data_IF_840188409654
#
_entry.id   IF_840188409654
#
_cell.length_a   1.000
_cell.length_b   1.000
_cell.length_c   1.000
_cell.angle_alpha   90.00
_cell.angle_beta   90.00
_cell.angle_gamma   90.00
#
_symmetry.space_group_name_H-M   'P 1'
#
loop_
_entity.id
_entity.type
_entity.pdbx_description
1 polymer ?
#
# COMPACT_ATOMS: atom_id res chain seq x y z
N UNK A 1 -14.71 20.42 -13.09
CA UNK A 1 -13.58 20.46 -13.17
C UNK A 1 -12.39 19.04 -13.29
N UNK A 2 -11.40 19.72 -13.62
CA UNK A 2 -10.88 18.46 -14.30
C UNK A 2 -10.15 18.05 -12.69
N UNK A 3 -10.26 18.94 -11.70
CA UNK A 3 -9.08 18.22 -10.70
C UNK A 3 -9.67 16.60 -10.08
N UNK A 4 -10.86 16.31 -10.82
CA UNK A 4 -11.49 15.36 -10.09
C UNK A 4 -11.10 14.06 -10.74
N UNK A 5 -10.72 14.17 -12.60
CA UNK A 5 -10.06 13.79 -13.30
C UNK A 5 -8.67 13.41 -13.50
N UNK A 6 -8.14 14.56 -12.75
CA UNK A 6 -6.74 15.03 -13.60
C UNK A 6 -5.58 14.08 -12.44
N UNK A 7 -6.12 14.04 -11.10
CA UNK A 7 -4.78 13.34 -10.55
C UNK A 7 -4.30 12.04 -10.53
N UNK A 8 -3.94 11.74 -11.69
CA UNK A 8 -3.26 10.43 -11.49
C UNK A 8 -2.33 9.82 -9.69
N UNK A 9 -2.48 8.68 -9.27
CA UNK A 9 -1.31 8.57 -8.30
C UNK A 9 -0.77 7.75 -8.71
N UNK A 10 1.11 7.96 -7.76
CA UNK A 10 2.19 6.92 -7.80
C UNK A 10 2.21 6.84 -6.66
N UNK A 11 2.37 5.57 -6.54
CA UNK A 11 2.35 4.89 -5.06
C UNK A 11 3.41 4.11 -4.80
N UNK A 12 4.36 4.11 -3.53
CA UNK A 12 5.65 3.12 -3.22
C UNK A 12 5.06 2.61 -2.01
N UNK A 13 4.99 1.01 -2.18
CA UNK A 13 4.70 0.52 -0.60
C UNK A 13 5.36 -0.65 -0.39
N UNK A 14 5.51 -0.66 1.27
CA UNK A 14 7.01 -1.75 1.50
C UNK A 14 6.00 -2.80 2.25
N UNK A 15 6.90 -4.29 1.95
CA UNK A 15 6.22 -5.61 2.23
C UNK A 15 7.63 -5.58 3.07
N UNK A 16 7.63 -5.77 4.66
CA UNK A 16 7.75 -5.56 5.72
C UNK A 16 7.63 -6.82 6.44
N UNK A 17 8.65 -8.16 6.32
CA UNK A 17 8.56 -9.14 7.30
C UNK A 17 8.97 -9.41 8.23
N UNK A 18 8.44 -10.15 9.13
CA UNK A 18 9.29 -11.01 10.15
C UNK A 18 8.82 -12.39 10.70
N UNK A 19 9.64 -13.51 10.55
CA UNK A 19 8.85 -14.70 10.29
C UNK A 19 7.85 -14.53 9.20
N UNK A 20 7.23 -15.70 9.39
CA UNK A 20 5.92 -16.04 8.64
C UNK A 20 5.06 -14.77 8.78
N UNK A 21 5.47 -13.53 9.23
CA UNK A 21 4.25 -11.87 9.44
C UNK A 21 4.29 -10.87 8.96
N UNK A 22 3.74 -10.62 8.06
CA UNK A 22 3.96 -9.21 7.33
C UNK A 22 3.44 -7.80 8.12
N UNK A 23 3.68 -6.23 8.03
CA UNK A 23 3.55 -5.18 8.66
C UNK A 23 2.07 -5.16 8.56
N UNK A 24 1.68 -4.26 8.80
CA UNK A 24 -0.12 -3.59 8.40
C UNK A 24 0.00 -2.45 9.25
N UNK A 25 -0.60 -0.94 8.47
CA UNK A 25 -0.92 -0.35 9.14
C UNK A 25 -2.69 0.01 8.78
N UNK A 26 -3.32 0.26 9.92
CA UNK A 26 -4.83 0.46 9.24
C UNK A 26 -4.99 1.92 9.03
N UNK A 27 -5.94 1.71 8.61
CA UNK A 27 -6.23 3.27 7.56
C UNK A 27 -7.65 3.43 7.55
N UNK A 28 -8.32 4.62 7.55
CA UNK A 28 -9.60 4.47 6.90
C UNK A 28 -10.25 5.11 5.92
N UNK A 29 -11.21 4.60 5.31
CA UNK A 29 -11.05 4.64 3.94
C UNK A 29 -12.71 4.77 3.27
N UNK A 30 -12.36 5.74 2.11
CA UNK A 30 -14.24 5.54 1.04
C UNK A 30 -14.41 3.97 0.26
N UNK A 31 -15.18 3.08 0.77
CA UNK A 31 -15.04 2.22 -0.37
C UNK A 31 -16.99 2.33 -0.07
N UNK A 32 -17.31 2.07 -1.49
CA UNK A 32 -18.94 1.89 -1.97
C UNK A 32 -19.96 3.09 -0.84
N UNK A 33 -19.18 3.86 -1.13
CA UNK A 33 -19.90 5.30 -0.48
C UNK A 33 -20.00 5.25 1.09
N UNK A 34 -19.56 4.70 1.61
CA UNK A 34 -18.98 4.28 3.48
C UNK A 34 -17.42 4.61 3.49
N UNK A 35 -17.46 4.56 4.92
CA UNK A 35 -16.25 4.70 5.92
C UNK A 35 -15.86 3.50 6.22
N UNK A 36 -14.67 2.66 6.11
CA UNK A 36 -14.04 0.95 6.18
C UNK A 36 -12.97 1.40 6.79
N UNK A 37 -12.83 0.65 7.74
CA UNK A 37 -11.24 0.60 8.43
C UNK A 37 -10.45 -0.41 7.35
N UNK A 38 -9.17 -0.43 7.03
CA UNK A 38 -8.89 -1.18 6.40
C UNK A 38 -7.12 -1.65 6.55
N UNK A 39 -6.65 -2.82 6.48
CA UNK A 39 -5.69 -2.88 6.65
C UNK A 39 -4.29 -2.62 5.48
N UNK A 40 -3.51 -2.02 5.58
CA UNK A 40 -2.69 -1.79 4.41
C UNK A 40 -1.41 -1.88 4.00
N UNK A 41 -0.80 -2.30 3.59
CA UNK A 41 0.78 -2.07 3.69
C UNK A 41 1.09 -0.69 3.75
N UNK A 42 2.38 -0.48 4.95
CA UNK A 42 2.85 0.80 4.86
C UNK A 42 3.43 1.06 3.68
N UNK A 43 2.98 2.88 3.02
CA UNK A 43 3.57 3.51 2.19
C UNK A 43 2.84 4.35 1.49
N UNK A 44 2.61 5.09 0.63
CA UNK A 44 2.01 6.01 0.38
C UNK A 44 1.95 6.86 -0.95
N UNK A 45 2.09 8.25 -1.32
CA UNK A 45 2.46 8.45 -2.52
C UNK A 45 3.72 8.72 -2.43
N UNK A 46 4.13 9.11 -4.03
CA UNK A 46 5.17 9.34 -4.16
C UNK A 46 5.47 10.70 -4.62
N UNK A 47 6.13 11.89 -3.50
CA UNK A 47 6.04 13.53 -3.94
C UNK A 47 6.78 13.81 -5.18
N UNK A 48 6.73 15.08 -5.36
CA UNK A 48 7.44 15.52 -6.64
C UNK A 48 9.25 15.82 -5.95
N UNK A 49 9.87 14.90 -7.29
CA UNK A 49 11.06 15.23 -6.93
C UNK A 49 11.62 13.98 -6.42
N UNK A 50 10.93 12.67 -5.47
CA UNK A 50 11.23 12.08 -4.70
C UNK A 50 11.58 10.27 -5.90
N UNK A 51 12.50 9.91 -5.74
CA UNK A 51 12.70 8.06 -6.13
C UNK A 51 11.39 7.50 -5.44
N UNK A 52 11.57 6.33 -6.24
CA UNK A 52 10.50 5.23 -5.47
C UNK A 52 11.29 5.13 -3.97
N UNK A 53 12.37 4.73 -4.02
CA UNK A 53 13.44 4.53 -2.75
C UNK A 53 13.13 5.21 -1.75
N UNK A 54 13.18 6.50 -2.10
CA UNK A 54 13.13 7.70 -0.92
C UNK A 54 11.40 7.29 -0.21
N UNK A 55 10.57 7.50 -1.16
CA UNK A 55 9.45 7.78 -1.18
C UNK A 55 8.87 6.29 0.05
N UNK A 56 9.47 5.12 -0.37
CA UNK A 56 9.34 3.97 0.30
C UNK A 56 9.28 4.02 1.59
N UNK A 57 10.96 4.54 2.13
CA UNK A 57 11.57 4.77 3.29
C UNK A 57 10.77 6.42 4.03
N UNK A 58 10.30 7.34 3.41
CA UNK A 58 10.06 8.08 4.37
C UNK A 58 8.34 7.82 4.74
N UNK A 59 7.89 7.08 3.83
CA UNK A 59 6.41 6.31 4.66
C UNK A 59 6.60 5.30 5.43
N UNK A 60 7.30 4.25 5.31
CA UNK A 60 7.56 4.02 6.48
C UNK A 60 7.99 4.23 7.54
N UNK A 61 9.23 5.10 8.00
CA UNK A 61 9.21 6.24 8.81
C UNK A 61 7.86 6.70 9.41
N UNK A 62 7.07 7.37 8.56
CA UNK A 62 6.12 8.05 9.10
C UNK A 62 5.20 7.86 9.30
N UNK A 63 4.90 6.74 9.11
CA UNK A 63 3.56 5.91 9.51
C UNK A 63 3.69 4.67 10.65
N UNK A 64 5.46 4.37 10.42
CA UNK A 64 5.83 3.02 11.73
C UNK A 64 6.63 3.16 12.35
N UNK A 65 7.34 4.45 12.09
CA UNK A 65 8.70 4.50 12.92
C UNK A 65 9.80 4.26 12.31
N UNK A 66 9.77 2.98 11.51
CA UNK A 66 11.21 1.90 11.20
C UNK A 66 11.61 2.54 10.47
N UNK A 67 13.05 2.24 10.23
CA UNK A 67 14.14 2.58 9.43
C UNK A 67 14.49 1.56 8.38
N UNK A 68 14.66 1.78 7.19
CA UNK A 68 14.76 0.96 5.96
C UNK A 68 16.21 0.64 6.48
N UNK A 69 16.79 -0.57 6.33
CA UNK A 69 18.08 -0.97 6.11
C UNK A 69 18.50 -1.80 4.96
N UNK A 70 19.40 -1.31 4.21
CA UNK A 70 19.94 -1.71 2.68
C UNK A 70 18.77 -0.60 1.59
N UNK A 71 18.95 -1.69 0.62
CA UNK A 71 18.09 -1.15 -0.39
C UNK A 71 16.82 -1.83 -0.78
N UNK A 72 15.82 -0.86 -0.78
CA UNK A 72 14.68 -2.15 -1.27
C UNK A 72 14.54 -2.90 -2.24
N UNK A 73 13.99 -3.87 -2.20
CA UNK A 73 13.82 -4.42 -3.51
C UNK A 73 12.32 -5.04 -4.03
N UNK A 74 12.80 -5.06 -5.41
CA UNK A 74 11.18 -4.64 -6.17
C UNK A 74 10.44 -5.88 -6.09
N UNK A 75 9.08 -5.63 -5.89
CA UNK A 75 8.54 -7.13 -5.76
C UNK A 75 7.56 -7.46 -6.67
N UNK A 76 6.45 -6.01 -7.16
CA UNK A 76 5.74 -6.19 -8.08
C UNK A 76 5.28 -4.66 -8.25
N UNK A 77 4.57 -4.44 -9.45
CA UNK A 77 3.35 -2.99 -9.27
C UNK A 77 2.07 -3.20 -9.79
N UNK A 78 0.98 -2.89 -9.07
CA UNK A 78 -0.07 -2.75 -9.56
C UNK A 78 -0.46 -0.97 -10.09
N UNK A 79 -1.77 -1.51 -11.54
CA UNK A 79 -1.50 -0.14 -12.11
C UNK A 79 -3.65 -0.62 -11.98
N UNK A 80 -4.33 0.47 -11.85
CA UNK A 80 -5.67 0.52 -12.63
C UNK A 80 -6.17 1.86 -13.02
N UNK A 81 -7.33 1.57 -12.66
CA UNK A 81 -8.01 2.66 -12.62
C UNK A 81 -8.94 2.66 -11.77
N UNK A 82 -9.59 4.04 -11.22
CA UNK A 82 -10.42 3.91 -10.78
C UNK A 82 -11.90 4.80 -11.30
N UNK A 83 -13.21 3.83 -11.62
CA UNK A 83 -13.99 4.92 -12.07
C UNK A 83 -15.42 5.51 -11.07
N UNK A 84 -15.48 7.14 -11.00
CA UNK A 84 -16.41 7.73 -10.58
C UNK A 84 -17.54 7.49 -10.74
N UNK A 85 -18.75 7.99 -10.18
CA UNK A 85 -20.43 8.34 -10.32
C UNK A 85 -20.32 9.33 -11.52
N UNK A 86 -19.50 9.93 -11.76
CA UNK A 86 -19.62 11.07 -12.86
C UNK A 86 -18.67 10.76 -13.98
N UNK A 87 -18.23 9.55 -14.10
CA UNK A 87 -17.93 8.84 -15.46
C UNK A 87 -16.67 9.12 -15.38
N UNK A 88 -16.02 10.02 -14.60
CA UNK A 88 -14.48 10.41 -14.65
C UNK A 88 -13.78 9.36 -13.67
N UNK A 89 -12.85 9.11 -14.12
CA UNK A 89 -11.40 8.46 -13.61
C UNK A 89 -9.79 8.82 -13.45
N UNK A 90 -9.34 8.38 -12.29
CA UNK A 90 -8.23 8.50 -12.10
C UNK A 90 -7.50 7.43 -12.56
N UNK A 91 -5.67 7.16 -13.19
CA UNK A 91 -4.95 6.21 -13.12
C UNK A 91 -4.42 5.67 -12.00
N UNK A 92 -3.45 4.74 -10.90
CA UNK A 92 -2.69 4.60 -10.27
C UNK A 92 -2.23 3.89 -10.93
N UNK A 93 -0.58 3.90 -10.48
CA UNK A 93 0.73 3.15 -10.36
C UNK A 93 1.08 3.27 -8.88
N UNK A 94 0.98 1.73 -8.71
CA UNK A 94 1.53 1.74 -7.29
C UNK A 94 2.95 0.26 -7.12
N UNK A 95 3.89 0.48 -6.75
CA UNK A 95 5.37 -0.33 -6.66
C UNK A 95 5.27 -0.69 -5.90
N UNK A 96 5.59 -2.08 -5.51
CA UNK A 96 5.60 -2.51 -3.97
C UNK A 96 7.35 -3.28 -3.72
N UNK A 97 7.83 -3.04 -2.53
CA UNK A 97 9.49 -3.39 -2.53
C UNK A 97 9.21 -4.40 -1.41
N UNK A 98 9.94 -5.15 -1.09
CA UNK A 98 10.47 -5.89 -0.28
C UNK A 98 11.61 -5.10 0.88
N UNK A 99 11.80 -5.00 2.10
CA UNK A 99 12.15 -3.93 2.94
C UNK A 99 12.48 -4.73 4.15
N UNK A 100 13.64 -4.13 4.16
CA UNK A 100 14.53 -4.80 5.51
C UNK A 100 14.40 -3.66 5.92
N UNK A 101 14.84 -3.97 7.61
CA UNK A 101 14.49 -2.26 8.20
C UNK A 101 15.52 -2.99 9.84
N UNK A 102 15.48 -1.32 10.51
CA UNK A 102 16.55 -1.55 11.01
C UNK A 102 16.00 -2.05 12.30
N UNK A 103 16.52 -3.39 13.18
CA UNK A 103 16.09 -3.60 14.42
C UNK A 103 15.12 -2.65 15.00
N UNK A 104 13.67 -2.65 15.46
CA UNK A 104 12.83 -1.95 16.44
C UNK A 104 11.57 -2.56 16.09
N UNK A 105 11.12 -1.88 16.90
CA UNK A 105 9.13 -2.18 16.98
C UNK A 105 8.37 -1.24 16.58
N UNK A 106 7.06 -1.49 15.34
CA UNK A 106 6.95 -0.76 14.72
C UNK A 106 5.72 0.16 15.77
N UNK A 107 5.55 1.40 15.39
CA UNK A 107 4.48 2.70 16.69
C UNK A 107 4.19 3.21 15.49
N UNK A 108 2.72 3.36 15.64
CA UNK A 108 1.59 3.88 14.48
C UNK A 108 1.95 5.41 14.37
N UNK A 109 2.35 5.82 13.23
CA UNK A 109 2.15 7.26 13.35
C UNK A 109 1.33 8.36 13.44
N UNK A 110 1.10 9.12 13.23
CA UNK A 110 0.02 10.47 13.11
C UNK A 110 -1.38 9.93 12.11
N UNK A 111 -0.86 9.59 11.16
CA UNK A 111 -1.34 9.02 9.76
C UNK A 111 -2.30 7.86 9.86
N UNK A 112 -2.06 7.47 10.73
CA UNK A 112 -2.37 6.02 10.56
C UNK A 112 -3.49 5.51 11.93
N UNK A 113 -3.96 4.64 11.94
CA UNK A 113 -5.45 4.43 12.87
C UNK A 113 -3.80 3.23 14.00
N UNK A 114 -3.03 2.47 13.70
CA UNK A 114 -2.47 1.52 14.07
C UNK A 114 -1.48 0.61 13.87
N UNK A 115 -0.75 -0.29 13.85
CA UNK A 115 0.25 -1.28 13.31
C UNK A 115 0.16 -2.61 13.65
N UNK A 116 0.11 -3.40 12.55
CA UNK A 116 0.00 -4.70 13.24
C UNK A 116 0.23 -5.61 12.36
N UNK A 117 1.04 -6.99 12.89
CA UNK A 117 2.14 -8.39 12.08
C UNK A 117 0.69 -9.00 11.88
N UNK A 118 0.66 -9.47 10.31
CA UNK A 118 -0.54 -10.21 10.26
C UNK A 118 0.23 -11.87 9.50
N UNK A 119 -0.32 -12.63 9.94
CA UNK A 119 0.12 -13.97 9.42
C UNK A 119 -0.61 -14.31 8.09
N UNK A 120 -0.26 -15.25 7.58
CA UNK A 120 -0.72 -15.21 6.51
C UNK A 120 -2.40 -15.50 6.16
N UNK A 121 -2.69 -16.74 7.03
CA UNK A 121 -4.30 -16.47 7.03
C UNK A 121 -5.06 -15.47 7.48
N UNK A 122 -4.24 -14.40 8.28
CA UNK A 122 -4.84 -13.38 9.13
C UNK A 122 -4.84 -12.56 7.76
N UNK A 123 -3.81 -12.43 6.99
CA UNK A 123 -3.47 -11.46 5.46
C UNK A 123 -5.00 -12.16 4.40
N UNK A 124 -5.36 -13.17 4.44
CA UNK A 124 -6.48 -13.74 3.46
C UNK A 124 -7.78 -13.56 4.18
N UNK A 125 -7.70 -13.00 5.42
CA UNK A 125 -9.32 -12.64 6.18
C UNK A 125 -9.81 -11.30 6.11
N UNK A 126 -8.09 -10.69 6.50
CA UNK A 126 -8.42 -9.12 6.99
C UNK A 126 -8.00 -7.92 5.93
N UNK A 127 -7.45 -8.28 4.92
CA UNK A 127 -7.17 -7.86 3.06
C UNK A 127 -8.14 -8.15 2.26
N UNK A 128 -9.67 -7.22 2.08
CA UNK A 128 -11.24 -7.21 1.79
C UNK A 128 -10.98 -5.91 0.90
N UNK A 129 -10.60 -5.14 0.58
CA UNK A 129 -10.43 -3.86 0.10
C UNK A 129 -10.29 -4.40 -1.66
N UNK A 130 -11.35 -3.88 -2.53
CA UNK A 130 -10.85 -4.16 -4.16
C UNK A 130 -9.26 -4.14 -4.12
N UNK A 131 -8.73 -3.13 -3.61
CA UNK A 131 -7.69 -2.48 -4.26
C UNK A 131 -6.03 -3.96 -3.66
N UNK A 132 -6.64 -4.73 -2.52
CA UNK A 132 -5.92 -5.49 -2.15
C UNK A 132 -5.51 -6.82 -2.86
N UNK A 133 -6.61 -7.03 -4.27
CA UNK A 133 -6.49 -8.02 -5.26
C UNK A 133 -5.00 -8.33 -5.12
N UNK A 134 -4.07 -7.57 -5.95
CA UNK A 134 -2.94 -7.99 -6.79
C UNK A 134 -1.92 -8.30 -5.90
N UNK A 135 -1.76 -7.59 -4.63
CA UNK A 135 -1.27 -8.28 -3.40
C UNK A 135 -1.11 -9.29 -2.70
N UNK A 136 -2.84 -9.82 -2.95
CA UNK A 136 -2.82 -11.48 -2.59
C UNK A 136 -2.94 -12.51 -4.35
N UNK A 137 -2.82 -12.00 -4.54
CA UNK A 137 -2.68 -12.45 -5.97
C UNK A 137 -1.02 -12.74 -5.91
N UNK A 138 -0.59 -11.56 -5.85
CA UNK A 138 1.06 -12.14 -5.50
C UNK A 138 1.56 -12.83 -4.07
N UNK A 139 1.02 -12.90 -3.59
CA UNK A 139 1.31 -13.66 -2.53
C UNK A 139 0.97 -14.89 -2.44
N UNK A 140 -0.26 -15.36 -3.36
CA UNK A 140 -0.43 -16.66 -3.84
C UNK A 140 0.16 -17.05 -4.75
N UNK A 141 0.50 -16.63 -5.71
CA UNK A 141 1.55 -17.36 -6.98
C UNK A 141 2.70 -16.15 -7.56
N UNK A 142 2.94 -15.29 -6.70
CA UNK A 142 4.20 -14.51 -7.15
C UNK A 142 3.66 -13.53 -9.08
N UNK A 143 4.52 -12.98 -9.28
CA UNK A 143 4.25 -12.30 -11.00
C UNK A 143 5.03 -10.96 -10.32
N UNK A 144 4.72 -9.71 -11.54
CA UNK A 144 5.49 -8.95 -11.40
C UNK A 144 4.31 -7.29 -11.73
N UNK A 145 3.66 -7.56 -12.23
CA UNK A 145 2.45 -6.98 -13.06
C UNK A 145 1.50 -7.43 -12.63
N UNK A 146 0.30 -6.44 -12.24
CA UNK A 146 -1.28 -6.69 -12.06
C UNK A 146 -2.04 -6.12 -12.12
N UNK A 147 -3.23 -5.93 -12.84
CA UNK A 147 -4.14 -4.58 -12.91
C UNK A 147 -5.26 -4.97 -12.01
N UNK A 148 -5.66 -4.11 -11.21
CA UNK A 148 -6.30 -4.06 -10.31
C UNK A 148 -7.99 -3.78 -10.94
N UNK A 149 -9.12 -4.31 -10.00
CA UNK A 149 -10.03 -4.29 -10.87
C UNK A 149 -11.04 -3.76 -9.64
N UNK A 150 -10.88 -2.32 -9.75
CA UNK A 150 -11.65 -1.89 -8.47
C UNK A 150 -12.88 -0.58 -9.20
N UNK A 151 -13.56 -1.38 -8.76
CA UNK A 151 -14.64 -0.19 -9.37
C UNK A 151 -15.81 0.24 -8.12
N UNK A 152 -16.26 1.73 -7.95
CA UNK A 152 -16.80 2.06 -7.16
C UNK A 152 -18.63 1.98 -7.17
#
# INVERSE_FOLDING_TARGET
>A
MSELAGADFLGAFAVVTRGDRTLFVANERRIGGGSVRTWDLPGGRVEAGELLHEAVARELREETGLVVRGIPHFLFVQEGERVVAAGRRHAWRSFFFAVEVVEGEPVAGNEVLGVRWLSRGEMERELVAPYHDSFLQWLRGGGQWFRSAWRD
#
